data_IF_036161101003
#
_entry.id   IF_036161101003
#
_cell.length_a   1.000
_cell.length_b   1.000
_cell.length_c   1.000
_cell.angle_alpha   90.00
_cell.angle_beta   90.00
_cell.angle_gamma   90.00
#
_symmetry.space_group_name_H-M   'P 1'
#
loop_
_entity.id
_entity.type
_entity.pdbx_description
1 polymer ?
#
# COMPACT_ATOMS: atom_id res chain seq x y z
N UNK A 1 -18.06 8.96 26.44
CA UNK A 1 -18.60 7.89 26.07
C UNK A 1 -17.51 6.86 25.61
N UNK A 2 -16.53 7.60 24.93
CA UNK A 2 -15.33 6.82 24.80
C UNK A 2 -14.81 5.66 25.87
N UNK A 3 -14.82 6.78 27.29
CA UNK A 3 -13.89 6.02 28.54
C UNK A 3 -15.05 5.05 29.33
N UNK A 4 -15.96 4.83 28.99
CA UNK A 4 -16.82 3.50 29.03
C UNK A 4 -16.67 2.46 28.35
N UNK A 5 -16.38 2.98 27.02
CA UNK A 5 -16.27 1.51 26.20
C UNK A 5 -15.01 0.78 26.82
N UNK A 6 -13.94 1.96 26.89
CA UNK A 6 -12.33 1.04 27.32
C UNK A 6 -12.40 0.53 28.45
N UNK A 7 -12.87 1.23 29.26
CA UNK A 7 -13.21 0.53 30.69
C UNK A 7 -13.96 -0.95 31.03
N UNK A 8 -15.01 -0.96 30.40
CA UNK A 8 -15.60 -2.29 29.97
C UNK A 8 -14.19 -3.18 29.23
N UNK A 9 -13.95 -3.20 28.51
CA UNK A 9 -12.66 -3.96 27.73
C UNK A 9 -11.52 -4.59 28.22
N UNK A 10 -11.39 -3.11 29.09
CA UNK A 10 -10.42 -3.65 30.17
C UNK A 10 -10.48 -4.34 31.29
N UNK A 11 -11.42 -4.75 31.91
CA UNK A 11 -12.16 -5.21 32.36
C UNK A 11 -12.39 -6.89 31.85
N UNK A 12 -13.05 -7.33 30.78
CA UNK A 12 -12.75 -8.21 30.19
C UNK A 12 -11.17 -8.47 29.86
N UNK A 13 -10.72 -7.97 29.41
CA UNK A 13 -9.24 -8.52 29.16
C UNK A 13 -8.33 -8.57 30.56
N UNK A 14 -8.76 -8.17 31.85
CA UNK A 14 -8.59 -8.54 33.34
C UNK A 14 -9.29 -10.04 33.42
N UNK A 15 -9.88 -10.63 32.81
CA UNK A 15 -10.28 -12.15 33.09
C UNK A 15 -12.08 -12.51 33.38
N UNK A 16 -12.53 -10.93 33.16
CA UNK A 16 -14.15 -10.81 33.43
C UNK A 16 -14.62 -11.70 32.41
N UNK A 17 -15.85 -12.60 33.11
CA UNK A 17 -16.61 -13.06 32.01
C UNK A 17 -17.19 -12.61 31.74
N UNK A 18 -17.61 -12.02 30.07
CA UNK A 18 -18.42 -11.48 29.07
C UNK A 18 -19.73 -11.48 29.60
N UNK A 19 -20.30 -12.09 30.03
CA UNK A 19 -21.78 -12.69 30.80
C UNK A 19 -22.41 -11.68 31.57
N UNK A 20 -21.52 -11.62 32.38
CA UNK A 20 -21.19 -10.92 34.00
C UNK A 20 -21.11 -9.37 33.55
N UNK A 21 -20.31 -9.08 32.96
CA UNK A 21 -20.13 -7.70 32.35
C UNK A 21 -21.54 -7.27 31.99
N UNK A 22 -21.87 -7.51 30.95
CA UNK A 22 -23.44 -7.27 30.17
C UNK A 22 -24.22 -7.43 31.87
N UNK A 23 -25.11 -8.45 32.14
CA UNK A 23 -26.11 -7.89 33.08
C UNK A 23 -25.31 -6.72 34.08
N UNK A 24 -24.06 -6.27 34.32
CA UNK A 24 -23.68 -5.60 35.52
C UNK A 24 -24.16 -3.97 35.09
N UNK A 25 -23.73 -4.12 34.01
CA UNK A 25 -23.46 -2.91 33.30
C UNK A 25 -24.45 -2.63 32.59
N UNK A 26 -25.39 -3.20 32.35
CA UNK A 26 -26.61 -3.15 31.14
C UNK A 26 -26.69 -3.38 29.94
N UNK A 27 -25.24 -3.44 29.28
CA UNK A 27 -24.73 -3.67 27.91
C UNK A 27 -25.11 -5.28 27.22
N UNK A 28 -25.55 -5.02 26.03
CA UNK A 28 -25.47 -5.86 24.99
C UNK A 28 -24.33 -6.87 24.82
N UNK A 29 -24.20 -8.38 24.84
CA UNK A 29 -23.31 -8.89 24.55
C UNK A 29 -22.88 -8.96 22.98
N UNK A 30 -23.46 -8.25 22.64
CA UNK A 30 -23.34 -8.07 20.69
C UNK A 30 -21.97 -6.24 20.84
N UNK A 31 -22.81 -5.91 21.64
CA UNK A 31 -22.10 -4.34 22.02
C UNK A 31 -20.61 -4.77 22.34
N UNK A 32 -20.75 -5.41 23.42
CA UNK A 32 -19.56 -5.40 24.27
C UNK A 32 -18.36 -6.58 23.54
N UNK A 33 -18.96 -7.01 22.62
CA UNK A 33 -17.77 -8.44 21.61
C UNK A 33 -17.29 -7.53 20.46
N UNK A 34 -18.30 -6.38 20.33
CA UNK A 34 -17.93 -5.20 19.03
C UNK A 34 -16.50 -4.49 20.12
N UNK A 35 -16.72 -3.99 20.90
CA UNK A 35 -15.87 -3.18 22.01
C UNK A 35 -14.74 -3.75 21.81
N UNK A 36 -14.65 -5.12 22.08
CA UNK A 36 -13.96 -5.94 22.73
C UNK A 36 -12.45 -5.99 21.10
N UNK A 37 -13.31 -6.57 20.14
CA UNK A 37 -12.75 -6.43 19.13
C UNK A 37 -12.18 -5.43 18.72
N UNK A 38 -12.76 -4.06 19.08
CA UNK A 38 -12.20 -2.72 18.36
C UNK A 38 -11.41 -2.43 19.93
N UNK A 39 -11.59 -2.79 20.81
CA UNK A 39 -10.68 -2.15 21.48
C UNK A 39 -9.61 -2.66 22.53
N UNK A 40 -9.76 -4.21 21.69
CA UNK A 40 -8.64 -5.06 22.53
C UNK A 40 -7.33 -4.63 22.21
N UNK A 41 -6.58 -3.81 22.83
CA UNK A 41 -5.02 -3.63 22.75
C UNK A 41 -4.04 -4.72 22.94
N UNK A 42 -3.22 -4.72 21.48
CA UNK A 42 -1.83 -5.09 22.07
C UNK A 42 -0.84 -4.22 22.39
N UNK A 43 -0.54 -4.15 24.09
CA UNK A 43 0.34 -3.85 24.08
C UNK A 43 1.58 -3.97 23.48
N UNK A 44 2.29 -2.97 22.68
CA UNK A 44 3.83 -3.15 22.33
C UNK A 44 4.85 -2.64 23.22
N UNK A 45 5.98 -3.16 22.92
CA UNK A 45 7.34 -2.48 24.29
C UNK A 45 7.59 -0.97 24.52
N UNK A 46 6.94 -0.28 23.52
CA UNK A 46 7.03 1.57 24.13
C UNK A 46 6.01 1.65 24.79
N UNK A 47 5.25 1.04 25.34
CA UNK A 47 3.83 1.50 26.39
C UNK A 47 2.90 2.38 25.64
N UNK A 48 3.25 2.08 24.22
CA UNK A 48 1.75 2.71 23.75
C UNK A 48 0.68 1.25 22.83
N UNK A 49 -0.59 1.97 23.35
CA UNK A 49 -1.91 0.88 23.24
C UNK A 49 -1.70 1.08 21.97
N UNK A 50 -1.55 -0.30 20.89
CA UNK A 50 -2.54 0.31 19.48
C UNK A 50 -3.65 -0.36 19.20
N UNK A 51 -4.25 -0.17 18.86
CA UNK A 51 -5.54 -0.43 18.29
C UNK A 51 -5.80 -1.65 17.36
N UNK A 52 -6.03 -2.61 17.05
CA UNK A 52 -6.31 -3.31 15.85
C UNK A 52 -6.57 -2.26 14.71
N UNK A 53 -7.51 -1.06 14.71
CA UNK A 53 -7.70 -0.41 13.38
C UNK A 53 -5.99 0.67 13.25
N UNK A 54 -5.59 0.50 14.23
CA UNK A 54 -3.94 1.25 13.98
C UNK A 54 -3.21 0.89 13.15
N UNK A 55 -3.62 -0.30 13.63
CA UNK A 55 -2.05 -1.93 13.54
C UNK A 55 -2.29 -2.10 11.89
N UNK A 56 -4.24 -2.18 11.40
CA UNK A 56 -4.52 -2.37 9.94
C UNK A 56 -3.83 -1.05 9.59
N UNK A 57 -3.81 -0.10 9.49
CA UNK A 57 -3.80 1.27 9.07
C UNK A 57 -2.31 1.20 8.69
N UNK A 58 -1.44 0.92 9.32
CA UNK A 58 0.08 0.92 8.97
C UNK A 58 0.62 -0.33 8.73
N UNK A 59 -0.16 -1.28 8.81
CA UNK A 59 0.36 -2.53 8.06
C UNK A 59 -0.26 -2.37 6.36
N UNK A 60 -1.37 -1.63 5.98
CA UNK A 60 -1.80 -0.96 4.82
C UNK A 60 -0.57 0.31 3.95
N UNK A 61 -0.37 1.26 5.30
CA UNK A 61 0.56 1.93 4.55
C UNK A 61 2.28 1.32 4.48
N UNK A 62 2.56 0.45 5.21
CA UNK A 62 3.77 -0.10 5.11
C UNK A 62 3.88 -1.08 3.88
N UNK A 63 3.00 -1.79 3.89
CA UNK A 63 2.49 -1.94 2.29
C UNK A 63 2.89 -1.01 1.31
N UNK A 64 2.72 0.09 0.77
CA UNK A 64 2.09 0.88 0.06
C UNK A 64 4.13 1.50 0.29
N UNK A 65 4.45 1.75 0.91
CA UNK A 65 5.88 1.88 1.04
C UNK A 65 6.75 1.14 0.53
N UNK A 66 6.68 -0.05 0.98
CA UNK A 66 7.64 -1.33 0.70
C UNK A 66 7.14 -1.29 -1.06
N UNK A 67 5.80 -1.20 -1.87
CA UNK A 67 6.34 -1.27 -3.26
C UNK A 67 6.45 0.16 -3.80
N UNK A 68 6.69 1.18 -3.32
CA UNK A 68 7.20 2.26 -3.58
C UNK A 68 8.71 2.02 -3.67
N UNK A 69 9.33 1.07 -3.09
CA UNK A 69 11.10 1.12 -2.36
C UNK A 69 11.12 0.40 -3.45
N UNK A 70 10.31 -0.79 -3.83
CA UNK A 70 10.62 -1.62 -4.46
C UNK A 70 10.15 -0.97 -6.77
N UNK A 71 9.24 -0.29 -6.43
CA UNK A 71 9.98 0.60 -7.90
C UNK A 71 10.67 1.50 -8.35
N UNK A 72 11.41 2.09 -7.19
CA UNK A 72 12.22 2.72 -6.91
C UNK A 72 13.05 2.39 -7.05
N UNK A 73 13.84 0.95 -6.72
CA UNK A 73 15.31 0.12 -6.76
C UNK A 73 15.12 -0.55 -7.84
N UNK A 74 13.82 -1.01 -9.00
CA UNK A 74 14.15 -1.44 -10.26
C UNK A 74 14.30 -0.32 -11.38
N UNK A 75 13.78 0.80 -10.91
CA UNK A 75 13.38 1.64 -12.05
C UNK A 75 14.91 2.30 -12.10
N UNK A 76 15.97 2.59 -11.66
CA UNK A 76 17.05 2.74 -11.40
C UNK A 76 17.22 4.88 -11.53
N UNK A 77 15.93 5.05 -11.53
CA UNK A 77 16.13 6.87 -11.37
C UNK A 77 15.90 7.62 -10.64
N UNK A 78 17.38 8.26 -10.47
CA UNK A 78 18.16 8.36 -9.29
C UNK A 78 16.99 10.53 -9.25
N UNK A 79 17.14 11.24 -8.35
CA UNK A 79 16.34 11.79 -8.06
C UNK A 79 16.54 13.41 -9.12
N UNK A 80 17.76 13.16 -10.00
CA UNK A 80 17.76 14.40 -11.03
C UNK A 80 17.45 13.18 -12.69
N UNK A 81 16.95 11.99 -12.56
CA UNK A 81 16.64 11.30 -13.74
C UNK A 81 15.68 12.14 -14.37
N UNK A 82 16.20 12.64 -15.97
CA UNK A 82 15.38 13.09 -17.28
C UNK A 82 13.81 12.60 -17.46
N UNK A 83 13.11 13.39 -17.70
CA UNK A 83 11.59 12.92 -18.01
C UNK A 83 11.28 11.62 -19.24
N UNK A 84 12.59 11.46 -19.98
CA UNK A 84 12.61 10.13 -20.56
C UNK A 84 13.20 9.39 -20.16
N UNK A 85 13.89 9.21 -19.05
CA UNK A 85 14.47 8.12 -18.28
C UNK A 85 12.76 7.54 -17.24
N UNK A 86 12.13 8.97 -16.70
CA UNK A 86 11.35 7.96 -15.88
C UNK A 86 10.10 7.64 -16.74
N UNK A 87 10.15 8.01 -18.52
CA UNK A 87 8.85 7.38 -18.76
C UNK A 87 9.44 5.64 -19.52
N UNK A 88 10.63 5.32 -19.73
CA UNK A 88 11.55 4.47 -19.82
C UNK A 88 11.07 3.50 -18.98
N UNK A 89 11.23 4.03 -17.73
CA UNK A 89 11.54 2.98 -16.24
C UNK A 89 9.76 2.83 -16.28
N UNK A 90 8.64 3.54 -16.60
CA UNK A 90 7.30 3.30 -15.90
C UNK A 90 6.93 2.19 -17.45
N UNK A 91 7.59 2.04 -19.05
CA UNK A 91 7.04 1.36 -19.67
C UNK A 91 8.13 0.14 -19.32
N UNK A 92 8.93 -0.34 -18.35
CA UNK A 92 9.54 -1.60 -18.68
C UNK A 92 8.75 -1.95 -17.10
N UNK A 93 8.05 -1.37 -15.82
CA UNK A 93 7.73 -1.64 -14.57
C UNK A 93 6.02 -1.96 -15.06
N UNK A 94 5.52 -1.69 -16.04
CA UNK A 94 4.17 -1.82 -16.42
C UNK A 94 3.85 -2.91 -16.30
N UNK A 95 4.64 -4.08 -16.28
CA UNK A 95 4.18 -5.41 -16.25
C UNK A 95 3.79 -6.15 -14.75
N UNK A 96 4.48 -5.34 -14.00
CA UNK A 96 4.65 -5.83 -12.49
C UNK A 96 3.79 -4.84 -11.71
N UNK A 97 3.59 -3.39 -12.09
CA UNK A 97 2.70 -2.51 -11.62
C UNK A 97 1.85 -1.60 -12.20
N UNK A 98 1.04 -1.38 -11.09
CA UNK A 98 -0.19 -0.25 -11.99
C UNK A 98 0.45 1.13 -12.55
N UNK A 99 -0.13 0.99 -14.21
CA UNK A 99 0.63 2.71 -14.18
C UNK A 99 0.14 3.65 -13.07
N UNK A 100 -0.67 3.84 -12.65
CA UNK A 100 -1.41 5.18 -12.16
C UNK A 100 0.11 4.88 -10.56
N UNK A 101 0.20 3.93 -10.03
CA UNK A 101 1.34 3.70 -9.34
C UNK A 101 2.35 4.38 -9.59
N UNK A 102 3.02 3.70 -10.88
CA UNK A 102 4.39 3.90 -11.56
C UNK A 102 4.65 5.24 -11.75
N UNK A 103 3.43 5.98 -12.03
CA UNK A 103 3.26 7.46 -12.04
C UNK A 103 3.24 8.31 -10.92
N UNK A 104 2.96 7.92 -10.12
CA UNK A 104 2.98 8.51 -8.67
C UNK A 104 4.31 8.60 -8.10
N UNK A 105 4.99 7.48 -7.80
CA UNK A 105 6.19 6.84 -7.41
C UNK A 105 7.58 8.00 -7.91
N UNK A 106 7.51 8.03 -10.19
CA UNK A 106 8.35 8.34 -10.67
C UNK A 106 7.72 9.53 -10.73
N UNK A 107 6.66 10.55 -9.98
CA UNK A 107 6.18 12.06 -10.33
C UNK A 107 6.03 12.17 -11.81
N UNK A 108 5.51 11.84 -12.51
CA UNK A 108 5.19 11.64 -14.20
C UNK A 108 3.80 12.02 -13.89
N UNK A 109 3.40 12.74 -14.43
CA UNK A 109 2.04 12.90 -15.44
C UNK A 109 0.82 11.94 -16.07
N UNK A 110 0.24 11.42 -15.59
CA UNK A 110 -0.54 10.18 -16.29
C UNK A 110 -0.65 10.36 -17.61
N UNK A 111 -0.97 11.81 -18.28
CA UNK A 111 -1.19 12.38 -19.35
C UNK A 111 0.33 12.45 -20.03
N UNK A 112 1.13 13.12 -19.62
CA UNK A 112 3.02 13.06 -20.38
C UNK A 112 3.30 11.48 -20.64
N UNK A 113 2.35 10.48 -19.42
CA UNK A 113 3.10 8.99 -20.17
C UNK A 113 1.60 8.42 -21.42
N UNK A 114 0.69 8.60 -21.49
CA UNK A 114 -0.13 8.27 -22.44
C UNK A 114 0.00 9.03 -23.96
N UNK A 115 0.76 10.13 -23.87
CA UNK A 115 1.10 11.25 -24.65
C UNK A 115 2.77 10.85 -25.37
N UNK A 116 3.42 10.12 -24.36
CA UNK A 116 4.60 9.29 -24.83
C UNK A 116 3.90 7.49 -25.47
N UNK A 117 3.38 7.16 -25.09
CA UNK A 117 2.99 5.58 -25.60
C UNK A 117 2.25 6.25 -26.86
N UNK A 118 1.70 7.27 -27.25
CA UNK A 118 1.52 7.37 -28.73
C UNK A 118 2.26 7.69 -29.65
N UNK A 119 3.24 8.13 -29.20
CA UNK A 119 4.33 8.52 -30.41
C UNK A 119 5.47 7.21 -30.75
N UNK A 120 4.89 6.27 -29.76
CA UNK A 120 6.20 5.10 -30.07
C UNK A 120 5.62 4.23 -31.71
N UNK A 121 6.37 3.85 -32.48
CA UNK A 121 5.71 3.19 -33.49
C UNK A 121 5.21 2.17 -33.26
N UNK A 122 4.56 1.25 -34.40
CA UNK A 122 3.26 0.01 -33.94
C UNK A 122 4.00 -0.93 -34.03
N UNK A 123 5.39 -1.19 -33.83
CA UNK A 123 5.72 -2.23 -34.10
C UNK A 123 6.40 -3.52 -33.69
N UNK A 124 6.00 -3.00 -31.85
CA UNK A 124 6.51 -3.29 -30.24
C UNK A 124 5.29 -4.53 -30.18
N UNK A 125 5.46 -5.75 -30.07
CA UNK A 125 4.74 -7.00 -29.24
C UNK A 125 3.75 -6.37 -27.65
N UNK A 126 2.52 -6.41 -27.93
CA UNK A 126 1.91 -6.30 -26.75
C UNK A 126 1.20 -7.13 -26.52
N UNK A 127 1.42 -6.85 -24.97
CA UNK A 127 0.75 -7.64 -23.83
C UNK A 127 -0.04 -7.37 -23.19
N UNK A 128 -1.52 -8.43 -23.52
CA UNK A 128 -2.78 -7.68 -22.32
C UNK A 128 -2.89 -8.00 -21.27
N UNK A 129 -2.73 -7.47 -20.61
CA UNK A 129 -2.82 -8.01 -18.69
C UNK A 129 -4.19 -7.62 -18.25
N UNK A 130 -4.91 -9.30 -18.24
CA UNK A 130 -6.14 -9.42 -18.01
C UNK A 130 -7.00 -8.83 -16.98
N UNK A 131 -6.24 -8.38 -16.18
CA UNK A 131 -6.79 -7.53 -14.73
C UNK A 131 -7.32 -6.72 -15.02
N UNK A 132 -7.22 -5.50 -16.15
CA UNK A 132 -7.35 -3.73 -16.29
C UNK A 132 -7.76 -3.44 -17.34
N UNK A 133 -7.57 -4.79 -18.63
CA UNK A 133 -8.29 -4.45 -20.20
C UNK A 133 -7.29 -3.28 -20.67
N UNK A 134 -6.29 -2.81 -20.09
CA UNK A 134 -4.93 -1.93 -20.50
C UNK A 134 -3.72 -2.52 -21.09
N UNK A 135 -3.56 -1.50 -22.62
CA UNK A 135 -3.04 -2.32 -23.26
C UNK A 135 -1.50 -1.58 -23.23
N UNK A 136 -0.57 -2.16 -22.80
CA UNK A 136 0.93 -1.55 -22.19
C UNK A 136 2.14 -2.27 -23.83
N UNK A 137 2.83 -1.16 -24.16
CA UNK A 137 3.99 -1.79 -25.11
C UNK A 137 4.71 -2.04 -24.03
N UNK A 138 6.10 -3.21 -24.17
CA UNK A 138 6.96 -3.97 -24.09
C UNK A 138 8.09 -3.10 -24.83
N UNK A 139 8.73 -2.47 -24.54
CA UNK A 139 10.27 -1.54 -24.82
C UNK A 139 11.29 -3.01 -24.55
N UNK A 140 11.53 -3.44 -25.72
CA UNK A 140 13.00 -4.58 -25.62
C UNK A 140 13.85 -4.16 -24.63
N UNK A 141 14.31 -5.13 -23.91
CA UNK A 141 15.51 -4.84 -23.02
C UNK A 141 16.47 -5.38 -23.21
N UNK A 142 16.70 -3.66 -24.08
CA UNK A 142 18.43 -3.53 -24.70
C UNK A 142 19.56 -3.22 -23.35
N UNK A 143 19.95 -4.26 -22.83
CA UNK A 143 21.42 -4.25 -21.97
C UNK A 143 21.62 -2.90 -21.39
N UNK A 144 20.96 -2.75 -20.16
CA UNK A 144 21.24 -1.40 -19.39
C UNK A 144 22.77 -2.18 -18.75
N UNK A 145 23.84 -2.87 -19.13
CA UNK A 145 24.93 -3.28 -18.55
C UNK A 145 25.87 -2.27 -19.32
N UNK A 146 26.45 -1.15 -19.13
CA UNK A 146 27.52 -0.34 -19.11
C UNK A 146 27.39 1.06 -18.26
N UNK A 147 27.58 1.27 -17.54
CA UNK A 147 28.00 2.75 -17.06
C UNK A 147 27.59 2.99 -14.94
N UNK A 148 29.37 1.62 -14.27
CA UNK A 148 29.46 2.12 -13.36
C UNK A 148 30.20 3.28 -13.47
N UNK A 149 30.35 4.90 -12.43
CA UNK A 149 31.37 5.66 -12.68
C UNK A 149 32.32 5.27 -11.69
N UNK A 150 33.61 5.40 -12.24
CA UNK A 150 34.69 5.34 -11.50
C UNK A 150 35.11 6.46 -10.35
#
# INVERSE_FOLDING_TARGET
>A
MKILKKSLVNLYNGGKIQAALCKEYGVSQTALSRWIKLYSEVQMDSGELLTVKQVRELQKQKALLEEENLILKKSHCHLHATLQQRLKAISLLAADHSIVRLCQVLRVNRSTYYKFLSKIPSAVPSKTNKSNGLFYRLIPRQSLDSAQPR
#
